data_IF_542916635025
#
_entry.id   IF_542916635025
#
_cell.length_a   1.000
_cell.length_b   1.000
_cell.length_c   1.000
_cell.angle_alpha   90.00
_cell.angle_beta   90.00
_cell.angle_gamma   90.00
#
_symmetry.space_group_name_H-M   'P 1'
#
loop_
_entity.id
_entity.type
_entity.pdbx_description
1 polymer ?
#
# COMPACT_ATOMS: atom_id res chain seq x y z
N UNK A 1 6.26 -15.51 8.32
CA UNK A 1 6.95 -14.05 6.90
C UNK A 1 8.18 -14.09 7.36
N UNK A 2 9.01 -13.85 6.94
CA UNK A 2 10.35 -13.64 6.76
C UNK A 2 11.31 -12.27 5.88
N UNK A 3 12.68 -11.84 6.05
CA UNK A 3 13.26 -11.24 5.36
C UNK A 3 14.33 -11.74 4.95
N UNK A 4 15.08 -11.65 3.29
CA UNK A 4 16.51 -12.24 2.79
C UNK A 4 16.86 -11.30 1.77
N UNK A 5 17.81 -11.40 1.25
CA UNK A 5 18.63 -10.82 0.05
C UNK A 5 17.92 -12.15 -0.55
N UNK A 6 17.66 -11.58 -2.31
CA UNK A 6 16.48 -11.82 -3.43
C UNK A 6 18.18 -11.53 -4.90
N UNK A 7 18.98 -12.01 -4.11
CA UNK A 7 20.05 -11.59 -5.30
C UNK A 7 20.26 -10.56 -6.46
N UNK A 8 19.35 -9.25 -5.78
CA UNK A 8 19.14 -8.01 -6.39
C UNK A 8 17.85 -8.25 -6.96
N UNK A 9 16.78 -9.12 -6.73
CA UNK A 9 15.23 -8.54 -7.02
C UNK A 9 14.93 -8.24 -6.34
N UNK A 10 14.20 -6.75 -6.37
CA UNK A 10 13.19 -6.09 -5.15
C UNK A 10 11.79 -6.45 -5.71
N UNK A 11 11.76 -7.65 -4.47
CA UNK A 11 10.15 -7.89 -4.10
C UNK A 11 9.76 -8.44 -3.58
N UNK A 12 8.39 -9.42 -3.12
CA UNK A 12 8.23 -9.73 -1.91
C UNK A 12 7.37 -11.20 -2.62
N UNK A 13 7.31 -12.22 -2.15
CA UNK A 13 6.56 -13.35 -2.65
C UNK A 13 6.11 -14.23 -2.00
N UNK A 14 4.49 -14.86 -1.90
CA UNK A 14 4.34 -15.85 -0.87
C UNK A 14 4.98 -17.17 -1.45
N UNK A 15 5.35 -18.08 -1.03
CA UNK A 15 5.63 -19.70 -1.37
C UNK A 15 5.74 -20.49 -0.44
N UNK A 16 5.45 -21.53 -0.39
CA UNK A 16 5.41 -22.93 0.65
C UNK A 16 5.17 -22.28 1.96
N UNK A 17 3.65 -22.01 2.19
CA UNK A 17 3.44 -20.82 3.23
C UNK A 17 4.40 -20.13 4.13
N UNK A 18 5.23 -19.40 3.33
CA UNK A 18 6.22 -18.56 3.76
C UNK A 18 5.98 -17.05 3.08
N UNK A 19 6.03 -15.99 3.54
CA UNK A 19 6.04 -14.34 2.84
C UNK A 19 7.13 -14.15 3.37
N UNK A 20 7.76 -14.13 1.99
CA UNK A 20 9.64 -13.14 1.80
C UNK A 20 9.38 -12.16 1.19
N UNK A 21 9.94 -11.00 2.44
CA UNK A 21 10.44 -9.80 1.63
C UNK A 21 11.55 -9.40 1.29
N UNK A 22 11.82 -9.06 0.14
CA UNK A 22 13.67 -9.22 -0.26
C UNK A 22 13.96 -7.67 0.43
N UNK A 23 15.09 -7.50 1.07
CA UNK A 23 16.16 -6.35 1.57
C UNK A 23 15.96 -5.02 0.27
N UNK A 24 16.11 -6.14 -0.76
CA UNK A 24 16.62 -5.06 -2.38
C UNK A 24 15.02 -4.00 -2.52
N UNK A 25 13.79 -4.49 -1.68
CA UNK A 25 12.89 -4.01 -2.03
C UNK A 25 12.94 -3.05 -1.04
N UNK A 26 12.80 -3.19 0.35
CA UNK A 26 13.05 -2.55 1.03
C UNK A 26 14.16 -0.61 1.08
N UNK A 27 15.51 -1.67 0.12
CA UNK A 27 16.36 -0.69 -0.70
C UNK A 27 15.67 0.19 -1.21
N UNK A 28 15.12 -0.35 -2.34
CA UNK A 28 14.13 0.75 -3.51
C UNK A 28 12.97 1.53 -2.97
N UNK A 29 12.38 1.24 -1.83
CA UNK A 29 11.72 2.49 -1.17
C UNK A 29 12.24 3.34 -0.48
N UNK A 30 13.51 3.31 0.01
CA UNK A 30 14.47 3.92 0.53
C UNK A 30 14.74 5.21 -0.43
N UNK A 31 15.45 4.21 -1.82
CA UNK A 31 15.83 4.92 -3.16
C UNK A 31 14.64 6.28 -3.53
N UNK A 32 13.25 5.53 -3.18
CA UNK A 32 12.26 6.31 -4.12
C UNK A 32 11.68 7.41 -3.22
N UNK A 33 12.03 7.28 -2.35
CA UNK A 33 10.75 7.85 -0.74
C UNK A 33 11.22 9.30 -1.19
N UNK A 34 10.47 10.37 -1.32
CA UNK A 34 10.75 11.93 -1.07
C UNK A 34 11.78 12.36 -0.29
N UNK A 35 12.38 13.02 -0.10
CA UNK A 35 13.08 14.09 0.49
C UNK A 35 12.84 14.42 1.75
N UNK A 36 11.33 15.17 1.73
CA UNK A 36 11.10 16.15 2.39
C UNK A 36 9.24 15.74 2.15
N UNK A 37 8.46 16.12 2.69
CA UNK A 37 6.77 15.76 2.96
C UNK A 37 6.36 16.59 1.51
N UNK A 38 5.81 15.93 0.93
CA UNK A 38 4.91 16.11 -0.26
C UNK A 38 4.44 17.19 -0.68
N UNK A 39 3.46 18.00 -1.46
CA UNK A 39 2.60 18.40 -1.58
C UNK A 39 1.39 18.18 -1.10
N UNK A 40 1.43 16.97 -1.53
CA UNK A 40 0.16 16.23 -0.72
C UNK A 40 0.16 15.42 0.64
N UNK A 41 1.05 16.03 1.42
CA UNK A 41 1.01 15.47 2.58
C UNK A 41 1.91 14.40 2.80
N UNK A 42 2.08 13.66 2.03
CA UNK A 42 2.63 12.07 2.01
C UNK A 42 4.02 12.21 2.47
N UNK A 43 4.67 11.71 3.73
CA UNK A 43 5.85 12.46 4.51
C UNK A 43 6.72 11.23 4.12
N UNK A 44 8.01 11.37 4.19
CA UNK A 44 9.07 10.30 3.67
C UNK A 44 8.98 9.12 4.51
N UNK A 45 8.52 8.99 5.98
CA UNK A 45 8.11 7.68 6.37
C UNK A 45 7.27 7.18 5.90
N UNK A 46 5.99 7.64 5.69
CA UNK A 46 4.82 7.37 5.22
C UNK A 46 4.83 6.80 3.60
N UNK A 47 6.18 7.43 2.68
CA UNK A 47 6.59 6.69 1.40
C UNK A 47 7.31 5.17 1.80
N UNK A 48 7.78 5.21 3.08
CA UNK A 48 8.05 3.48 3.18
C UNK A 48 7.08 2.33 3.53
N UNK A 49 6.66 3.64 4.90
CA UNK A 49 5.90 2.52 5.80
C UNK A 49 4.31 1.64 4.92
N UNK A 50 4.00 3.05 4.21
CA UNK A 50 2.65 2.67 3.21
C UNK A 50 2.87 1.40 2.59
N UNK A 51 3.94 1.23 1.33
CA UNK A 51 3.96 0.16 0.52
C UNK A 51 4.45 -1.17 1.61
N UNK A 52 5.50 -0.79 2.45
CA UNK A 52 5.94 -1.77 2.87
C UNK A 52 4.97 -2.99 3.46
N UNK A 53 3.88 -2.13 4.21
CA UNK A 53 2.62 -2.59 4.66
C UNK A 53 1.83 -3.11 4.00
N UNK A 54 1.45 -2.65 2.08
CA UNK A 54 0.57 -2.99 1.23
C UNK A 54 1.28 -4.50 0.89
N UNK A 55 2.23 -4.53 0.73
CA UNK A 55 3.37 -5.40 0.07
C UNK A 55 3.14 -6.92 1.03
N UNK A 56 3.36 -6.62 2.77
CA UNK A 56 3.42 -7.42 3.08
C UNK A 56 1.86 -8.12 3.55
N UNK A 57 1.13 -7.23 3.01
CA UNK A 57 -0.46 -7.63 3.19
C UNK A 57 -1.31 -8.07 1.83
N UNK A 58 -0.73 -7.49 1.03
CA UNK A 58 -0.71 -8.83 -0.35
C UNK A 58 -0.58 -9.50 -0.45
N UNK A 59 0.46 -10.13 0.00
CA UNK A 59 1.69 -10.97 -0.14
C UNK A 59 0.72 -11.97 0.87
N UNK A 60 0.37 -11.66 2.20
CA UNK A 60 -0.45 -12.11 3.12
C UNK A 60 -2.33 -12.89 2.65
N UNK A 61 -2.52 -12.07 1.48
CA UNK A 61 -3.51 -12.21 0.53
C UNK A 61 -3.78 -13.74 0.22
N UNK A 62 -2.55 -13.59 -0.57
CA UNK A 62 -2.33 -15.03 -1.38
C UNK A 62 -1.94 -15.98 -0.51
N UNK A 63 -1.63 -16.02 1.07
CA UNK A 63 -1.37 -16.89 1.97
C UNK A 63 -3.45 -17.17 2.50
N UNK A 64 -3.96 -16.02 2.57
CA UNK A 64 -5.46 -16.50 3.06
C UNK A 64 -5.97 -17.01 2.10
N UNK A 65 -6.09 -17.19 0.89
CA UNK A 65 -6.50 -17.92 -0.45
C UNK A 65 -6.04 -19.33 -0.60
N UNK A 66 -4.69 -19.25 -0.23
CA UNK A 66 -4.27 -20.84 -0.46
C UNK A 66 -5.01 -21.64 0.62
N UNK A 67 -4.58 -21.41 2.15
CA UNK A 67 -4.20 -22.30 3.50
C UNK A 67 -6.19 -22.10 3.45
N UNK A 68 -6.57 -20.84 3.56
CA UNK A 68 -8.38 -20.97 3.49
C UNK A 68 -9.06 -21.93 2.28
N UNK A 69 -8.32 -21.71 0.94
CA UNK A 69 -9.21 -22.66 -0.32
C UNK A 69 -10.57 -21.45 -0.39
N UNK A 70 -9.77 -20.12 -0.33
CA UNK A 70 -10.93 -18.60 -0.91
C UNK A 70 -11.04 -18.92 -1.91
N UNK A 71 -12.30 -19.03 -2.72
CA UNK A 71 -12.39 -19.21 -3.93
C UNK A 71 -12.23 -17.61 -4.58
N UNK A 72 -11.38 -17.50 -5.69
CA UNK A 72 -11.13 -16.33 -6.52
C UNK A 72 -11.34 -16.09 -7.52
N UNK A 73 -12.37 -15.19 -8.14
CA UNK A 73 -12.73 -14.92 -9.46
C UNK A 73 -12.20 -13.82 -10.22
N UNK A 74 -11.35 -14.14 -11.54
CA UNK A 74 -10.96 -12.89 -11.74
C UNK A 74 -9.31 -12.94 -11.53
N UNK A 75 -8.52 -12.03 -11.70
CA UNK A 75 -7.21 -12.31 -11.44
C UNK A 75 -7.04 -12.36 -9.72
N UNK A 76 -6.11 -13.25 -9.23
CA UNK A 76 -5.75 -13.12 -7.92
C UNK A 76 -5.06 -11.92 -6.95
N UNK A 77 -4.27 -11.05 -7.97
CA UNK A 77 -3.65 -10.32 -7.95
C UNK A 77 -4.01 -8.58 -7.29
N UNK A 78 -5.22 -8.72 -7.95
CA UNK A 78 -6.31 -7.49 -7.93
C UNK A 78 -7.23 -8.37 -6.53
N UNK A 79 -7.14 -9.10 -5.94
CA UNK A 79 -7.92 -10.08 -4.73
C UNK A 79 -7.22 -9.49 -3.97
N UNK A 80 -5.70 -9.90 -3.66
CA UNK A 80 -5.03 -9.67 -2.79
C UNK A 80 -4.58 -8.02 -2.62
N UNK A 81 -4.67 -7.18 -3.14
CA UNK A 81 -4.62 -5.90 -3.50
C UNK A 81 -6.06 -5.16 -2.47
N UNK A 82 -7.20 -5.52 -3.08
CA UNK A 82 -8.02 -5.79 -2.12
C UNK A 82 -8.27 -5.86 -1.00
N UNK A 83 -7.88 -7.06 -0.76
CA UNK A 83 -7.19 -7.75 0.83
C UNK A 83 -6.26 -6.72 1.75
N UNK A 84 -5.28 -6.28 1.23
CA UNK A 84 -4.27 -5.10 1.66
C UNK A 84 -5.40 -4.21 1.94
N UNK A 85 -6.05 -3.32 1.01
CA UNK A 85 -6.56 -2.13 1.38
C UNK A 85 -7.53 -2.26 2.48
N UNK A 86 -8.32 -3.14 2.49
CA UNK A 86 -9.33 -3.80 3.17
C UNK A 86 -8.76 -3.66 4.70
N UNK A 87 -7.80 -4.51 4.91
CA UNK A 87 -7.22 -4.49 6.18
C UNK A 87 -6.66 -2.86 6.72
N UNK A 88 -5.44 -2.35 5.96
CA UNK A 88 -5.34 -1.23 6.47
C UNK A 88 -6.17 -0.18 6.78
N UNK A 89 -7.44 -0.19 5.87
CA UNK A 89 -8.67 0.65 6.01
C UNK A 89 -8.99 0.47 7.40
N UNK A 90 -8.51 -0.39 8.28
CA UNK A 90 -9.36 -1.22 9.70
C UNK A 90 -8.18 -0.81 10.85
N UNK A 91 -7.07 0.21 10.19
CA UNK A 91 -5.92 -0.07 11.67
C UNK A 91 -6.26 1.26 12.18
N UNK A 92 -7.11 1.76 11.88
CA UNK A 92 -7.79 3.62 12.23
C UNK A 92 -7.58 4.46 11.65
N UNK A 93 -8.54 5.57 11.51
CA UNK A 93 -8.84 6.78 10.78
C UNK A 93 -7.27 6.92 10.16
N UNK A 94 -6.95 7.90 11.21
CA UNK A 94 -5.24 8.47 11.15
C UNK A 94 -4.21 7.35 10.10
N UNK A 95 -3.89 6.29 10.92
CA UNK A 95 -3.38 5.43 10.12
C UNK A 95 -3.40 4.58 8.84
N UNK A 96 -4.90 4.29 8.48
CA UNK A 96 -5.00 4.37 7.41
C UNK A 96 -5.26 5.13 6.20
N UNK A 97 -5.23 6.48 6.46
CA UNK A 97 -4.98 7.72 6.08
C UNK A 97 -3.76 7.83 5.48
N UNK A 98 -2.56 7.17 6.35
CA UNK A 98 -1.47 7.68 5.78
C UNK A 98 -0.73 6.56 5.50
N UNK A 99 -1.20 5.26 5.52
CA UNK A 99 -0.90 3.78 4.57
C UNK A 99 -1.22 4.17 3.11
N UNK A 100 -2.66 4.55 3.05
CA UNK A 100 -3.34 4.52 1.80
C UNK A 100 -2.72 5.52 0.57
N UNK A 101 -1.87 6.55 1.02
CA UNK A 101 -1.37 7.62 0.55
C UNK A 101 -0.11 7.28 0.65
N UNK A 102 0.71 6.84 1.45
CA UNK A 102 2.06 6.39 1.07
C UNK A 102 1.72 5.17 -0.03
N UNK A 103 0.91 4.30 -0.18
CA UNK A 103 0.83 3.02 -1.06
C UNK A 103 0.25 3.79 -2.38
N UNK A 104 -0.69 5.05 -2.38
CA UNK A 104 -0.86 5.54 -3.42
C UNK A 104 0.50 6.75 -4.44
N UNK A 105 1.05 6.96 -3.26
CA UNK A 105 2.46 7.52 -3.59
C UNK A 105 3.39 6.68 -4.78
N UNK A 106 3.72 5.42 -3.79
CA UNK A 106 4.45 4.82 -4.61
C UNK A 106 4.04 4.17 -6.00
N UNK A 107 2.67 3.91 -6.24
CA UNK A 107 2.01 3.65 -7.33
C UNK A 107 2.53 4.89 -8.07
N UNK A 108 2.03 5.88 -7.37
CA UNK A 108 2.31 7.32 -8.91
C UNK A 108 3.54 7.34 -9.17
N UNK A 109 4.64 6.70 -8.58
CA UNK A 109 5.88 7.11 -8.82
C UNK A 109 6.25 5.91 -10.35
N UNK A 110 5.17 4.78 -9.74
CA UNK A 110 5.87 3.85 -11.24
C UNK A 110 5.16 4.53 -12.24
N UNK A 111 4.36 5.00 -12.07
CA UNK A 111 3.74 5.73 -13.46
C UNK A 111 4.30 6.66 -14.49
N UNK A 112 4.80 5.53 -15.36
CA UNK A 112 5.71 5.97 -16.52
C UNK A 112 4.84 8.03 -17.00
N UNK A 113 5.38 8.26 -17.91
CA UNK A 113 4.87 9.77 -19.04
C UNK A 113 4.01 9.37 -19.45
N UNK A 114 2.61 9.97 -19.76
CA UNK A 114 1.92 9.60 -20.81
C UNK A 114 2.62 9.34 -22.35
N UNK A 115 3.51 10.39 -22.40
CA UNK A 115 4.35 9.76 -23.82
C UNK A 115 4.81 8.71 -23.90
N UNK A 116 4.90 7.87 -22.93
CA UNK A 116 5.42 6.63 -23.05
C UNK A 116 4.49 5.65 -24.17
N UNK A 117 4.57 5.20 -25.03
CA UNK A 117 3.48 4.11 -25.30
C UNK A 117 3.32 2.87 -24.64
N UNK A 118 2.24 2.65 -24.14
CA UNK A 118 1.99 0.85 -23.58
C UNK A 118 2.15 0.02 -24.51
N UNK A 119 3.07 -0.82 -24.07
CA UNK A 119 2.93 -2.10 -25.07
C UNK A 119 1.97 -3.32 -24.71
N UNK A 120 1.61 -3.88 -25.34
CA UNK A 120 1.09 -5.19 -25.28
C UNK A 120 1.28 -5.81 -24.25
N UNK A 121 2.72 -6.20 -23.87
CA UNK A 121 3.20 -6.93 -23.22
C UNK A 121 2.83 -6.71 -21.60
N UNK A 122 2.84 -4.95 -21.39
CA UNK A 122 2.30 -4.41 -19.46
C UNK A 122 1.30 -5.10 -19.98
N UNK A 123 0.02 -4.96 -20.69
CA UNK A 123 -1.41 -5.51 -20.59
C UNK A 123 -1.12 -7.29 -20.03
N UNK A 124 -0.13 -8.52 -20.36
CA UNK A 124 0.02 -9.57 -20.39
C UNK A 124 0.28 -9.69 -18.83
N UNK A 125 0.83 -8.74 -17.60
CA UNK A 125 1.33 -9.13 -16.79
C UNK A 125 0.07 -9.62 -15.77
N UNK A 126 0.31 -10.32 -14.88
CA UNK A 126 -0.53 -10.85 -14.12
C UNK A 126 -1.43 -9.67 -12.85
N UNK A 127 -0.60 -8.73 -12.53
CA UNK A 127 -0.86 -7.48 -11.94
C UNK A 127 -1.41 -6.68 -12.66
N UNK A 128 -2.38 -5.94 -12.28
CA UNK A 128 -2.80 -4.66 -12.91
C UNK A 128 -1.51 -3.56 -12.76
N UNK A 129 -1.80 -2.27 -14.25
CA UNK A 129 -0.60 -1.51 -14.24
C UNK A 129 -0.63 -0.42 -12.85
N UNK A 130 0.85 0.17 -12.74
CA UNK A 130 0.59 1.06 -11.56
C UNK A 130 -0.36 2.04 -11.17
N UNK A 131 -0.64 2.68 -12.81
CA UNK A 131 -2.05 3.44 -13.45
C UNK A 131 -3.64 2.84 -12.55
N UNK A 132 -3.49 1.71 -12.75
CA UNK A 132 -4.48 1.01 -12.50
C UNK A 132 -4.75 0.66 -10.85
N UNK A 133 -3.48 -0.03 -10.50
CA UNK A 133 -3.70 -0.06 -8.83
C UNK A 133 -3.63 1.03 -7.94
N UNK A 134 -2.70 2.20 -8.47
CA UNK A 134 -3.45 3.85 -7.89
C UNK A 134 -4.64 3.91 -8.08
N UNK A 135 -5.56 4.03 -8.92
CA UNK A 135 -6.76 4.22 -8.52
C UNK A 135 -7.70 3.31 -8.40
N UNK A 136 -7.48 1.98 -8.43
CA UNK A 136 -8.19 0.99 -7.41
C UNK A 136 -7.95 1.13 -5.63
N UNK A 137 -6.81 1.33 -5.39
CA UNK A 137 -6.47 1.77 -3.88
C UNK A 137 -6.72 2.92 -3.29
N UNK A 138 -7.14 4.11 -4.13
CA UNK A 138 -8.09 5.21 -4.09
C UNK A 138 -9.06 4.88 -4.08
N UNK A 139 -9.64 3.86 -5.40
CA UNK A 139 -11.25 4.07 -4.88
C UNK A 139 -12.19 3.02 -3.85
N UNK A 140 -10.74 2.02 -3.28
CA UNK A 140 -11.47 1.28 -1.92
C UNK A 140 -11.37 2.31 -1.15
N UNK A 141 -10.33 3.19 -0.85
CA UNK A 141 -10.31 4.32 -0.01
C UNK A 141 -11.36 5.15 0.64
N UNK A 142 -11.69 5.66 -0.46
CA UNK A 142 -13.08 6.75 -1.05
C UNK A 142 -14.10 6.01 -0.43
N UNK A 143 -14.38 4.88 -1.21
CA UNK A 143 -15.67 3.87 -0.98
C UNK A 143 -15.52 3.56 0.42
N UNK A 144 -14.78 3.39 1.55
CA UNK A 144 -14.92 3.01 2.47
C UNK A 144 -15.11 4.32 3.76
N UNK A 145 -14.28 5.38 3.44
CA UNK A 145 -15.07 6.35 4.30
C UNK A 145 -14.97 7.75 3.52
N UNK A 146 -15.99 8.37 2.94
CA UNK A 146 -16.10 9.52 1.45
C UNK A 146 -15.10 10.48 2.19
N UNK A 147 -15.84 10.88 3.84
CA UNK A 147 -15.14 11.57 4.28
C UNK A 147 -13.91 11.96 4.72
N UNK A 148 -13.28 10.93 5.11
CA UNK A 148 -11.67 11.06 5.28
C UNK A 148 -11.13 10.85 4.03
N UNK A 149 -11.44 10.99 2.72
CA UNK A 149 -10.58 10.35 1.55
C UNK A 149 -11.11 12.03 0.71
N UNK A 150 -12.07 12.53 1.14
CA UNK A 150 -13.08 12.67 -0.29
C UNK A 150 -11.83 14.26 -0.96
N UNK A 151 -11.07 14.91 -0.22
CA UNK A 151 -9.86 15.37 -0.95
C UNK A 151 -8.90 15.22 -1.93
N UNK A 152 -9.17 13.85 -1.96
CA UNK A 152 -8.36 12.69 -3.45
C UNK A 152 -9.55 13.11 -4.37
N UNK A 153 -10.65 13.49 -4.51
CA UNK A 153 -11.68 13.77 -5.54
C UNK A 153 -11.67 15.15 -5.72
N UNK A 154 -11.27 16.25 -5.22
CA UNK A 154 -11.24 17.79 -4.54
C UNK A 154 -9.85 18.25 -5.29
N UNK A 155 -8.88 17.22 -5.31
CA UNK A 155 -7.73 17.34 -5.34
C UNK A 155 -7.48 16.87 -6.92
N UNK A 156 -8.26 16.22 -7.50
CA UNK A 156 -8.00 15.57 -8.64
C UNK A 156 -7.03 14.04 -8.58
N UNK A 157 -6.79 13.76 -7.94
CA UNK A 157 -6.44 11.97 -7.78
C UNK A 157 -6.88 10.94 -8.06
N UNK A 158 -8.15 11.31 -7.61
CA UNK A 158 -9.35 10.41 -7.83
C UNK A 158 -10.50 10.97 -8.73
N UNK A 159 -10.59 10.64 -10.38
CA UNK A 159 -11.09 10.78 -11.38
C UNK A 159 -12.89 11.21 -10.28
N UNK A 160 -13.76 12.24 -10.56
CA UNK A 160 -15.28 12.19 -9.66
C UNK A 160 -15.83 11.16 -10.44
N UNK A 161 -16.00 10.91 -11.59
CA UNK A 161 -16.29 9.96 -12.61
C UNK A 161 -16.41 8.57 -11.89
N UNK A 162 -15.11 8.26 -11.49
CA UNK A 162 -14.75 6.99 -11.03
C UNK A 162 -14.78 6.98 -9.81
N UNK A 163 -15.00 7.60 -8.57
CA UNK A 163 -15.74 7.58 -7.49
C UNK A 163 -16.62 7.53 -7.29
N UNK A 164 -17.99 7.81 -8.45
CA UNK A 164 -19.28 7.18 -8.27
C UNK A 164 -19.39 6.06 -7.85
N UNK A 165 -18.71 5.33 -8.60
CA UNK A 165 -18.82 3.54 -8.34
C UNK A 165 -18.05 3.10 -7.14
N UNK A 166 -17.09 3.49 -5.91
CA UNK A 166 -16.24 3.16 -5.40
C UNK A 166 -16.85 2.57 -4.14
N UNK A 167 -18.05 3.20 -3.43
CA UNK A 167 -18.89 2.95 -2.64
C UNK A 167 -19.18 1.32 -2.81
N UNK A 168 -19.81 1.45 -3.88
CA UNK A 168 -20.17 -0.40 -4.14
C UNK A 168 -18.97 -1.07 -4.61
N UNK A 169 -17.98 -0.72 -5.06
CA UNK A 169 -16.94 -1.69 -5.27
C UNK A 169 -16.36 -2.12 -3.47
N UNK A 170 -16.06 -0.87 -2.50
CA UNK A 170 -15.58 -1.44 -1.17
C UNK A 170 -16.64 -2.36 -0.59
N UNK A 171 -18.06 -1.75 -1.02
CA UNK A 171 -18.91 -2.97 -0.21
C UNK A 171 -19.06 -4.27 -0.45
N UNK A 172 -18.53 -4.69 -1.90
CA UNK A 172 -18.25 -5.93 -2.59
C UNK A 172 -17.26 -6.72 -1.74
N UNK A 173 -16.01 -6.23 -1.49
CA UNK A 173 -15.11 -6.50 -0.83
C UNK A 173 -14.92 -6.50 0.47
N UNK A 174 -15.67 -5.69 1.14
CA UNK A 174 -16.30 -5.84 2.70
C UNK A 174 -16.76 -7.17 2.72
N UNK A 175 -17.71 -7.24 1.61
CA UNK A 175 -19.04 -8.58 1.79
C UNK A 175 -18.01 -9.85 1.45
N UNK A 176 -17.42 -9.82 0.44
CA UNK A 176 -16.10 -11.02 0.39
C UNK A 176 -15.10 -11.53 1.26
N UNK A 177 -14.78 -10.61 2.32
CA UNK A 177 -13.81 -10.63 2.94
C UNK A 177 -14.80 -10.94 4.43
N UNK A 178 -15.69 -10.69 4.97
CA UNK A 178 -16.60 -11.17 5.85
C UNK A 178 -17.31 -12.17 5.62
N UNK A 179 -17.36 -12.90 4.90
CA UNK A 179 -17.95 -14.18 4.32
C UNK A 179 -17.24 -15.10 4.49
N UNK A 180 -15.59 -14.59 3.52
CA UNK A 180 -14.60 -16.10 3.11
C UNK A 180 -14.02 -16.04 4.24
N UNK A 181 -13.34 -14.98 4.84
CA UNK A 181 -12.18 -14.81 5.52
C UNK A 181 -12.74 -14.18 7.02
N UNK A 182 -13.57 -13.80 7.24
CA UNK A 182 -14.22 -13.48 8.40
C UNK A 182 -14.63 -14.25 9.67
N UNK A 183 -14.88 -15.25 8.88
CA UNK A 183 -15.02 -16.74 10.17
C UNK A 183 -13.69 -17.46 10.77
N UNK A 184 -12.71 -16.91 10.21
CA UNK A 184 -11.48 -17.51 10.10
C UNK A 184 -10.55 -16.57 11.67
N UNK A 185 -11.10 -15.39 11.43
CA UNK A 185 -10.91 -13.84 12.25
C UNK A 185 -10.82 -14.28 13.57
N UNK A 186 -9.56 -14.29 14.81
CA UNK A 186 -10.06 -14.17 16.23
C UNK A 186 -10.54 -12.46 16.08
N UNK A 187 -11.50 -12.16 16.34
CA UNK A 187 -11.95 -10.97 16.74
C UNK A 187 -11.56 -10.36 17.56
N UNK A 188 -11.30 -11.05 19.07
CA UNK A 188 -11.02 -10.51 20.28
C UNK A 188 -9.38 -10.01 19.58
N UNK A 189 -8.87 -11.02 19.06
CA UNK A 189 -7.13 -10.55 18.76
C UNK A 189 -6.91 -9.48 17.91
N UNK A 190 -8.32 -9.37 16.65
CA UNK A 190 -7.92 -8.39 15.91
C UNK A 190 -8.21 -6.82 16.28
N UNK A 191 -9.65 -6.57 16.83
CA UNK A 191 -9.75 -5.92 18.06
C UNK A 191 -8.45 -4.80 18.13
N UNK A 192 -7.89 -5.87 19.29
CA UNK A 192 -6.35 -5.55 20.26
C UNK A 192 -5.22 -4.94 19.36
N UNK A 193 -5.54 -5.53 17.66
CA UNK A 193 -4.71 -4.73 16.61
C UNK A 193 -4.74 -3.67 16.09
N UNK A 194 -5.93 -3.88 15.69
CA UNK A 194 -6.75 -2.56 15.28
C UNK A 194 -6.83 -1.33 16.34
N UNK A 195 -6.84 -1.31 17.51
CA UNK A 195 -7.34 -0.29 18.64
C UNK A 195 -5.74 0.01 19.42
N UNK A 196 -4.47 -0.52 18.49
CA UNK A 196 -2.83 0.26 18.56
C UNK A 196 -2.53 1.07 17.35
N UNK A 197 -1.39 1.90 18.16
CA UNK A 197 -0.47 2.87 17.01
C UNK A 197 0.11 2.01 16.26
N UNK A 198 0.52 1.48 15.41
CA UNK A 198 1.47 0.89 14.81
C UNK A 198 2.75 1.67 14.14
N UNK A 199 1.96 2.94 13.34
CA UNK A 199 3.25 3.83 12.49
C UNK A 199 3.85 4.40 13.47
N UNK A 200 4.98 4.54 12.99
CA UNK A 200 6.35 5.88 13.69
C UNK A 200 5.31 6.69 13.17
N UNK A 201 5.87 7.73 14.18
CA UNK A 201 5.43 9.43 14.02
C UNK A 201 5.53 10.01 12.67
N UNK A 202 5.16 10.70 12.31
CA UNK A 202 5.17 11.30 11.35
C UNK A 202 6.25 12.43 10.67
N UNK A 203 6.86 12.97 12.13
CA UNK A 203 7.96 13.77 12.14
C UNK A 203 9.20 12.69 12.12
N UNK A 204 9.13 11.34 12.62
CA UNK A 204 10.08 10.64 12.86
C UNK A 204 11.51 10.77 11.45
N UNK A 205 12.93 11.42 11.59
CA UNK A 205 13.66 11.22 10.93
C UNK A 205 14.08 10.18 11.08
N UNK A 206 14.62 9.91 9.47
CA UNK A 206 14.81 8.71 8.96
C UNK A 206 16.43 8.71 9.14
N UNK A 207 17.19 7.86 9.49
CA UNK A 207 18.75 7.67 9.49
C UNK A 207 19.12 7.95 8.08
N UNK A 208 19.93 8.59 7.91
CA UNK A 208 20.58 9.31 6.05
C UNK A 208 20.31 8.04 5.69
N UNK A 209 19.85 8.38 3.99
CA UNK A 209 20.73 7.06 3.32
C UNK A 209 22.11 6.88 3.14
N UNK A 210 22.52 5.48 4.04
CA UNK A 210 24.23 5.14 3.91
C UNK A 210 24.73 5.94 2.35
N UNK A 211 25.74 6.53 2.78
CA UNK A 211 26.43 7.31 1.62
C UNK A 211 25.85 8.36 1.41
N UNK A 212 24.68 8.83 1.83
CA UNK A 212 24.09 10.54 1.73
C UNK A 212 25.40 11.57 2.57
N UNK A 213 25.80 12.58 1.78
CA UNK A 213 26.61 13.84 2.83
C UNK A 213 26.20 13.63 4.22
N UNK A 214 26.51 13.69 5.13
CA UNK A 214 25.75 14.29 6.75
C UNK A 214 25.61 16.06 6.08
N UNK A 215 24.83 16.32 6.70
CA UNK A 215 24.31 17.83 7.11
C UNK A 215 25.19 17.95 7.81
N UNK A 216 26.37 19.13 7.30
CA UNK A 216 26.96 19.88 7.79
C UNK A 216 26.66 20.85 9.40
N UNK A 217 26.94 20.35 10.06
CA UNK A 217 26.80 21.52 11.82
C UNK A 217 26.74 22.71 11.28
N UNK A 218 25.49 22.91 11.49
CA UNK A 218 25.00 24.97 11.88
C UNK A 218 26.00 25.34 12.86
N UNK A 219 26.74 25.85 12.36
CA UNK A 219 27.93 26.69 13.36
C UNK A 219 27.13 27.52 13.74
N UNK A 220 26.65 27.74 14.76
CA UNK A 220 25.93 28.76 15.40
C UNK A 220 27.08 29.89 16.01
N UNK A 221 26.78 30.88 15.02
CA UNK A 221 28.20 31.89 15.75
C UNK A 221 27.83 32.70 16.87
N UNK A 222 28.63 33.26 17.13
CA UNK A 222 28.05 33.69 19.20
C UNK A 222 27.56 35.24 18.74
#
# INVERSE_FOLDING_TARGET
MKTEGCDGDANAFYEYNVITVCYEYIDQLWKTMPAEATAGGVTPIDAIVGPLFDTCLHEFGHALFDLLRVPVLGREEDAADQVSAYIMLHLGKAEARRLIEGVAYAYKTEVEPDTTPLTMTRFADVHGTPAQRFYNVLCIAYGADAQLFGDMVAKGYLPKERAEDCKGEYQQVADAYEKLIGPHVDRSRAKKVFDKSWLPDATTRLPGRPGSPQPKPQTTTP
#
